data_IF_188416863967
#
_entry.id   IF_188416863967
#
_cell.length_a   1.000
_cell.length_b   1.000
_cell.length_c   1.000
_cell.angle_alpha   90.00
_cell.angle_beta   90.00
_cell.angle_gamma   90.00
#
_symmetry.space_group_name_H-M   'P 1'
#
loop_
_entity.id
_entity.type
_entity.pdbx_description
1 polymer ?
#
# COMPACT_ATOMS: atom_id res chain seq x y z
N UNK A 1 -13.01 0.95 -3.51
CA UNK A 1 -12.32 0.99 -5.29
C UNK A 1 -13.33 1.81 -6.12
N UNK A 2 -12.29 2.08 -6.94
CA UNK A 2 -13.44 2.93 -7.91
C UNK A 2 -12.77 2.10 -9.69
N UNK A 3 -13.57 2.20 -10.22
CA UNK A 3 -13.49 2.00 -11.70
C UNK A 3 -12.75 2.92 -12.51
N UNK A 4 -11.31 2.23 -13.26
CA UNK A 4 -11.23 3.35 -14.35
C UNK A 4 -11.02 2.41 -15.68
N UNK A 5 -12.22 3.07 -16.71
CA UNK A 5 -12.06 2.33 -18.16
C UNK A 5 -10.58 2.77 -18.84
N UNK A 6 -10.34 0.87 -19.50
CA UNK A 6 -9.45 0.98 -20.16
C UNK A 6 -9.45 2.33 -21.47
N UNK A 7 -7.96 1.89 -21.72
CA UNK A 7 -7.33 3.13 -23.03
C UNK A 7 -6.31 3.18 -22.84
N UNK A 8 -6.01 4.72 -23.81
CA UNK A 8 -4.54 5.05 -23.97
C UNK A 8 -4.17 6.50 -22.93
N UNK A 9 -3.00 6.27 -22.17
CA UNK A 9 -2.92 7.14 -21.29
C UNK A 9 -1.40 7.86 -21.71
N UNK A 10 -0.96 8.99 -20.95
CA UNK A 10 0.03 9.21 -21.00
C UNK A 10 1.44 8.96 -19.55
N UNK A 11 2.10 8.70 -19.59
CA UNK A 11 3.04 7.99 -18.23
C UNK A 11 4.40 8.40 -18.77
N UNK A 12 5.04 9.56 -17.17
CA UNK A 12 6.38 9.59 -17.23
C UNK A 12 6.51 10.87 -17.55
N UNK A 13 7.67 11.63 -17.31
CA UNK A 13 7.70 13.05 -17.23
C UNK A 13 8.10 14.07 -18.95
N UNK A 14 7.79 14.98 -19.08
CA UNK A 14 8.84 15.69 -20.21
C UNK A 14 8.80 17.12 -19.74
N UNK A 15 8.65 17.34 -18.77
CA UNK A 15 8.92 18.89 -17.81
C UNK A 15 10.03 19.04 -17.40
N UNK A 16 10.34 20.51 -16.83
CA UNK A 16 11.43 20.44 -16.18
C UNK A 16 11.35 20.64 -14.16
N UNK A 17 12.19 20.05 -13.47
CA UNK A 17 12.46 19.52 -12.32
C UNK A 17 12.16 17.87 -12.42
N UNK A 18 11.92 17.06 -12.96
CA UNK A 18 11.87 15.39 -13.08
C UNK A 18 12.85 14.78 -13.22
N UNK A 19 12.96 13.85 -11.93
CA UNK A 19 14.01 13.00 -11.80
C UNK A 19 14.49 12.05 -13.32
N UNK A 20 15.59 11.83 -13.36
CA UNK A 20 15.49 10.83 -14.77
C UNK A 20 15.17 9.88 -15.21
N UNK A 21 14.72 9.01 -13.96
CA UNK A 21 14.12 8.07 -14.59
C UNK A 21 12.54 8.00 -13.84
N UNK A 22 12.02 9.59 -13.90
CA UNK A 22 10.67 9.76 -14.15
C UNK A 22 10.18 9.51 -16.14
N UNK A 23 11.04 9.69 -16.56
CA UNK A 23 11.27 10.25 -18.20
C UNK A 23 11.35 9.14 -19.13
N UNK A 24 11.12 9.22 -20.30
CA UNK A 24 10.56 9.79 -20.56
C UNK A 24 9.09 9.89 -20.65
N UNK A 25 8.04 10.72 -21.26
CA UNK A 25 6.97 10.81 -20.98
C UNK A 25 6.63 9.94 -22.64
N UNK A 26 5.34 9.06 -22.33
CA UNK A 26 5.27 7.65 -23.35
C UNK A 26 3.59 7.78 -22.95
N UNK A 27 2.80 7.42 -24.26
CA UNK A 27 1.87 6.08 -24.18
C UNK A 27 1.58 5.30 -23.77
N UNK A 28 0.83 4.99 -23.20
CA UNK A 28 0.18 3.69 -22.71
C UNK A 28 -0.73 3.01 -22.77
N UNK A 29 -1.17 1.64 -23.45
CA UNK A 29 -2.36 1.03 -23.23
C UNK A 29 -2.87 0.56 -22.28
N UNK A 30 -3.56 0.55 -20.92
CA UNK A 30 -4.06 -0.26 -19.87
C UNK A 30 -5.43 -1.07 -20.50
N UNK A 31 -5.64 -2.13 -19.47
CA UNK A 31 -6.95 -2.78 -19.58
C UNK A 31 -7.75 -1.92 -18.75
N UNK A 32 -9.35 -1.94 -18.53
CA UNK A 32 -9.87 -1.26 -17.20
C UNK A 32 -9.59 -2.15 -16.52
N UNK A 33 -9.62 -1.36 -15.08
CA UNK A 33 -9.09 -2.02 -13.82
C UNK A 33 -9.80 -0.75 -13.00
N UNK A 34 -9.69 -1.87 -11.24
CA UNK A 34 -10.60 -1.28 -10.15
C UNK A 34 -9.40 -1.01 -9.53
N UNK A 35 -9.08 0.12 -8.44
CA UNK A 35 -8.22 0.54 -7.74
C UNK A 35 -9.14 0.72 -6.18
N UNK A 36 -8.26 1.06 -5.20
CA UNK A 36 -8.69 1.11 -4.30
C UNK A 36 -8.49 2.92 -4.16
N UNK A 37 -9.52 3.43 -3.13
CA UNK A 37 -9.61 4.87 -3.21
C UNK A 37 -9.01 5.26 -1.67
N UNK A 38 -8.62 4.19 -0.71
CA UNK A 38 -7.51 4.61 -0.05
C UNK A 38 -6.29 3.61 0.03
N UNK A 39 -5.14 3.82 1.02
CA UNK A 39 -4.52 2.58 0.61
C UNK A 39 -5.07 1.70 2.04
N UNK A 40 -4.06 0.72 1.97
CA UNK A 40 -4.54 -0.33 2.94
C UNK A 40 -4.02 0.01 4.34
N UNK A 41 -5.17 0.18 5.65
CA UNK A 41 -4.89 0.68 6.85
C UNK A 41 -4.24 -1.45 7.86
N UNK A 42 -3.52 -0.44 8.54
CA UNK A 42 -2.68 -1.15 9.28
C UNK A 42 -3.90 -2.57 10.21
N UNK A 43 -5.41 -2.02 9.99
CA UNK A 43 -6.38 -2.91 10.56
C UNK A 43 -6.96 -4.01 9.25
N UNK A 44 -6.58 -3.46 8.11
CA UNK A 44 -6.80 -4.08 6.42
C UNK A 44 -5.75 -5.32 6.60
N UNK A 45 -4.56 -4.69 7.12
CA UNK A 45 -3.46 -5.84 7.18
C UNK A 45 -3.30 -7.01 7.99
N UNK A 46 -3.76 -6.53 9.39
CA UNK A 46 -4.30 -7.66 10.19
C UNK A 46 -5.13 -8.81 10.01
N UNK A 47 -6.19 -8.02 9.76
CA UNK A 47 -7.29 -8.71 8.91
C UNK A 47 -7.16 -10.13 7.82
N UNK A 48 -6.13 -9.56 7.12
CA UNK A 48 -5.43 -9.76 6.48
C UNK A 48 -4.31 -11.64 7.03
N UNK A 49 -3.46 -10.99 7.43
CA UNK A 49 -2.50 -11.68 8.45
C UNK A 49 -3.38 -12.89 9.34
N UNK A 50 -4.28 -12.80 10.08
CA UNK A 50 -5.22 -13.43 11.09
C UNK A 50 -6.36 -14.49 9.54
N UNK A 51 -6.34 -14.04 8.46
CA UNK A 51 -7.54 -14.93 7.60
C UNK A 51 -6.54 -16.09 6.85
N UNK A 52 -5.18 -15.75 6.99
CA UNK A 52 -4.25 -16.80 6.14
C UNK A 52 -3.81 -18.18 6.94
N UNK A 53 -4.38 -18.78 6.79
CA UNK A 53 -3.86 -20.54 6.73
C UNK A 53 -2.62 -21.31 7.05
N UNK A 54 -1.79 -20.17 6.52
CA UNK A 54 -0.57 -19.94 6.83
C UNK A 54 0.46 -19.18 5.89
N UNK A 55 1.86 -18.53 5.63
CA UNK A 55 2.38 -18.21 6.90
C UNK A 55 2.95 -16.78 6.21
N UNK A 56 2.49 -15.69 6.63
CA UNK A 56 2.46 -14.41 6.13
C UNK A 56 3.26 -14.23 8.08
N UNK A 57 4.71 -14.02 7.97
CA UNK A 57 4.98 -13.41 9.29
C UNK A 57 4.85 -11.86 9.52
N UNK A 58 4.78 -11.80 10.73
CA UNK A 58 4.98 -10.11 10.38
C UNK A 58 6.27 -9.58 10.06
N UNK A 59 6.24 -8.38 9.78
CA UNK A 59 7.20 -7.18 9.25
C UNK A 59 8.33 -7.35 10.29
N UNK A 60 9.67 -7.42 9.82
CA UNK A 60 10.64 -7.16 10.93
C UNK A 60 10.56 -6.15 11.24
N UNK A 61 10.99 -6.12 12.65
CA UNK A 61 10.82 -4.76 13.59
C UNK A 61 12.09 -3.92 13.27
N UNK A 62 12.93 -4.07 12.20
CA UNK A 62 14.53 -4.07 12.63
C UNK A 62 14.51 -2.92 11.02
N UNK A 63 14.62 -1.84 11.80
CA UNK A 63 15.57 -0.50 11.58
C UNK A 63 16.26 -0.62 12.87
N UNK A 64 17.78 -0.59 12.19
CA UNK A 64 18.67 -0.94 12.82
C UNK A 64 18.72 0.71 14.09
N UNK A 65 18.18 0.32 15.21
CA UNK A 65 18.03 1.66 16.15
C UNK A 65 16.22 1.45 16.38
N UNK A 66 16.26 1.42 18.30
CA UNK A 66 15.65 1.54 19.39
C UNK A 66 14.23 1.95 18.88
N UNK A 67 13.27 1.52 17.96
CA UNK A 67 12.11 2.43 17.78
C UNK A 67 11.66 2.29 16.23
N UNK A 68 11.57 0.79 15.88
CA UNK A 68 10.58 0.65 14.69
C UNK A 68 9.24 1.61 14.46
N UNK A 69 9.23 2.45 13.44
CA UNK A 69 8.35 3.59 12.97
C UNK A 69 7.20 2.74 12.41
N UNK A 70 7.44 1.44 12.57
CA UNK A 70 5.76 0.83 11.82
C UNK A 70 4.53 0.58 13.46
N UNK A 71 3.32 0.89 12.77
CA UNK A 71 2.45 1.02 13.94
C UNK A 71 1.76 -0.26 13.73
N UNK A 72 2.68 -1.33 13.27
CA UNK A 72 2.05 -2.81 13.85
C UNK A 72 2.57 -3.19 15.19
N UNK A 73 1.47 -3.30 15.86
CA UNK A 73 1.16 -3.58 17.46
C UNK A 73 1.70 -2.56 18.54
N UNK A 74 1.95 -1.62 17.85
CA UNK A 74 2.10 -0.24 18.64
C UNK A 74 1.28 0.11 19.51
N UNK A 75 2.16 0.12 20.95
CA UNK A 75 1.04 0.14 22.17
C UNK A 75 -0.24 1.10 21.72
N UNK A 76 -1.33 1.03 22.53
CA UNK A 76 -2.79 1.64 22.43
C UNK A 76 -3.42 1.67 21.20
N UNK A 77 -3.69 0.90 20.42
CA UNK A 77 -4.45 0.93 19.57
C UNK A 77 -5.35 -0.54 18.64
N UNK A 78 -5.15 -1.52 19.79
CA UNK A 78 -5.65 -2.63 19.32
C UNK A 78 -6.72 -2.09 20.81
N UNK A 79 -8.01 -1.86 20.48
CA UNK A 79 -9.10 -2.01 21.22
C UNK A 79 -9.51 -3.07 21.97
N UNK A 80 -9.18 -3.52 23.08
CA UNK A 80 -9.99 -4.93 23.58
C UNK A 80 -11.22 -4.94 22.97
N UNK A 81 -11.96 -5.68 22.10
CA UNK A 81 -13.08 -5.85 22.13
C UNK A 81 -12.85 -6.88 23.38
N UNK A 82 -13.94 -6.44 24.58
CA UNK A 82 -14.60 -6.94 25.38
C UNK A 82 -15.28 -8.23 24.76
N UNK A 83 -14.61 -9.61 24.58
CA UNK A 83 -16.10 -10.57 24.66
C UNK A 83 -16.63 -10.78 26.31
N UNK A 84 -17.57 -10.39 26.24
CA UNK A 84 -19.22 -10.18 26.56
C UNK A 84 -20.05 -10.70 26.45
#
# INVERSE_FOLDING_TARGET
>A
MVWIPGGAFERGCEDVGCAEEEGPARELVVSGFAIDIHEVTVADYALCMLASDAPCSPPARVWEGEGSPYNFDAPKRCGTRSMA
#
